data_IF_263048400430
#
_entry.id   IF_263048400430
#
_cell.length_a   1.000
_cell.length_b   1.000
_cell.length_c   1.000
_cell.angle_alpha   90.00
_cell.angle_beta   90.00
_cell.angle_gamma   90.00
#
_symmetry.space_group_name_H-M   'P 1'
#
loop_
_entity.id
_entity.type
_entity.pdbx_description
1 polymer ?
#
# COMPACT_ATOMS: atom_id res chain seq x y z
N UNK A 1 -4.58 -6.35 2.34
CA UNK A 1 -3.18 -6.00 1.23
C UNK A 1 -2.81 -5.49 0.09
N UNK A 2 -1.92 -4.59 -0.51
CA UNK A 2 -1.96 -4.10 -1.78
C UNK A 2 -0.48 -4.26 -2.23
N UNK A 3 0.25 -4.86 -3.07
CA UNK A 3 1.87 -4.78 -3.51
C UNK A 3 1.52 -3.86 -4.56
N UNK A 4 2.54 -3.43 -4.79
CA UNK A 4 2.74 -1.95 -5.95
C UNK A 4 3.42 -1.80 -6.17
N UNK A 5 4.15 -1.13 -7.37
CA UNK A 5 5.67 -1.16 -8.12
C UNK A 5 5.67 0.46 -8.35
N UNK A 6 4.67 0.96 -8.10
CA UNK A 6 4.34 2.98 -8.35
C UNK A 6 3.56 3.47 -8.15
N UNK A 7 3.36 4.36 -8.96
CA UNK A 7 2.10 5.14 -8.72
C UNK A 7 1.04 5.07 -9.71
N UNK A 8 -0.29 5.21 -9.00
CA UNK A 8 -1.68 4.94 -9.94
C UNK A 8 -1.46 5.65 -11.39
N UNK A 9 -1.52 4.86 -12.60
CA UNK A 9 -1.75 4.99 -13.61
C UNK A 9 -2.73 4.83 -14.73
N UNK A 10 -3.04 5.54 -15.27
CA UNK A 10 -3.77 5.60 -16.85
C UNK A 10 -3.91 6.21 -17.81
N UNK A 11 -3.57 5.45 -18.82
CA UNK A 11 -3.27 6.31 -20.44
C UNK A 11 -3.95 7.72 -20.29
N UNK A 12 -5.08 8.02 -19.81
CA UNK A 12 -6.05 9.39 -20.04
C UNK A 12 -6.17 10.59 -18.59
N UNK A 13 -5.45 9.83 -17.65
CA UNK A 13 -5.57 10.30 -16.20
C UNK A 13 -4.41 11.57 -15.87
N UNK A 14 -4.81 12.20 -15.19
CA UNK A 14 -3.77 13.16 -14.41
C UNK A 14 -3.45 13.13 -13.42
N UNK A 15 -2.19 12.66 -13.68
CA UNK A 15 -1.14 12.24 -12.11
C UNK A 15 -2.15 12.75 -11.09
N UNK A 16 -2.27 13.99 -10.87
CA UNK A 16 -2.80 14.36 -9.61
C UNK A 16 -4.18 13.92 -9.24
N UNK A 17 -4.99 13.97 -10.15
CA UNK A 17 -6.55 13.18 -9.76
C UNK A 17 -6.30 11.99 -9.61
N UNK A 18 -5.10 10.83 -10.10
CA UNK A 18 -5.00 9.91 -9.78
C UNK A 18 -4.43 9.61 -8.23
N UNK A 19 -3.89 10.21 -7.89
CA UNK A 19 -3.52 10.32 -6.64
C UNK A 19 -4.57 10.70 -6.15
N UNK A 20 -4.81 12.06 -6.05
CA UNK A 20 -5.93 12.24 -5.07
C UNK A 20 -6.88 11.48 -4.89
N UNK A 21 -7.51 10.66 -5.97
CA UNK A 21 -8.79 9.75 -5.78
C UNK A 21 -8.27 8.23 -4.97
N UNK A 22 -6.63 7.62 -5.46
CA UNK A 22 -6.60 6.88 -4.60
C UNK A 22 -6.68 6.96 -3.17
N UNK A 23 -6.13 8.44 -2.18
CA UNK A 23 -6.02 8.90 -1.36
C UNK A 23 -7.29 8.58 -0.70
N UNK A 24 -8.44 9.36 -1.14
CA UNK A 24 -9.78 8.94 -1.05
C UNK A 24 -10.38 7.44 -1.04
N UNK A 25 -9.87 6.71 -1.94
CA UNK A 25 -10.60 5.75 -1.29
C UNK A 25 -9.96 4.93 -0.49
N UNK A 26 -8.57 5.14 -0.47
CA UNK A 26 -8.07 4.36 0.81
C UNK A 26 -8.73 5.13 2.06
N UNK A 27 -8.95 6.41 2.64
CA UNK A 27 -9.67 6.93 3.32
C UNK A 27 -10.90 6.22 3.63
N UNK A 28 -11.97 5.98 2.57
CA UNK A 28 -12.85 5.36 2.71
C UNK A 28 -13.23 4.12 3.20
N UNK A 29 -12.06 3.22 2.52
CA UNK A 29 -12.19 2.03 3.09
C UNK A 29 -11.89 1.80 4.47
N UNK A 30 -10.55 2.60 5.20
CA UNK A 30 -10.34 2.84 6.19
C UNK A 30 -11.33 3.17 7.42
N UNK A 31 -12.25 4.38 6.93
CA UNK A 31 -13.30 4.63 7.22
C UNK A 31 -14.35 3.47 7.97
N UNK A 32 -14.50 2.18 6.91
CA UNK A 32 -15.16 1.14 7.21
C UNK A 32 -14.51 0.24 7.72
N UNK A 33 -13.60 0.06 9.19
CA UNK A 33 -13.09 -0.22 9.66
C UNK A 33 -11.66 -1.78 9.11
N UNK A 34 -11.66 -1.31 7.79
CA UNK A 34 -10.80 -2.00 7.14
C UNK A 34 -9.61 -1.64 6.99
N UNK A 35 -8.49 -2.32 7.64
CA UNK A 35 -7.16 -2.14 7.59
C UNK A 35 -6.51 -2.25 6.43
N UNK A 36 -5.67 -1.20 5.80
CA UNK A 36 -5.41 -1.60 4.41
C UNK A 36 -3.30 -1.09 5.15
N UNK A 37 -2.61 -2.55 4.19
CA UNK A 37 -1.33 -2.19 4.32
C UNK A 37 -0.89 -2.31 2.52
N UNK A 38 -0.05 -1.01 2.23
CA UNK A 38 0.92 -0.95 1.11
C UNK A 38 1.66 -1.88 0.70
N UNK A 39 2.64 -2.64 0.24
CA UNK A 39 3.85 -2.87 -0.02
C UNK A 39 4.33 -2.58 -0.89
N UNK A 40 5.14 -1.97 -0.79
CA UNK A 40 6.03 -0.83 -2.44
C UNK A 40 7.17 -2.07 -2.51
N UNK A 41 6.95 -2.42 -3.53
CA UNK A 41 7.94 -3.46 -3.99
C UNK A 41 8.77 -2.68 -5.33
N UNK A 42 10.19 -2.73 -4.57
CA UNK A 42 11.28 -1.72 -5.37
C UNK A 42 10.94 -0.20 -5.42
N UNK A 43 9.67 0.29 -4.62
CA UNK A 43 9.09 1.68 -4.78
C UNK A 43 8.92 1.76 -3.12
N UNK A 44 8.87 3.36 -3.13
CA UNK A 44 8.51 3.95 -2.06
C UNK A 44 7.16 4.69 -2.38
N UNK A 45 6.90 4.76 -3.34
CA UNK A 45 5.39 5.18 -3.84
C UNK A 45 4.27 4.54 -2.49
N UNK A 46 3.77 3.51 -2.24
CA UNK A 46 3.18 3.22 -1.27
C UNK A 46 2.95 4.03 0.10
N UNK A 47 4.09 4.74 0.29
CA UNK A 47 4.07 5.40 1.49
C UNK A 47 2.78 6.73 1.23
N UNK A 48 2.67 6.86 0.04
CA UNK A 48 2.21 8.48 -0.02
C UNK A 48 0.27 7.84 -0.02
N UNK A 49 0.15 6.49 0.01
CA UNK A 49 -1.26 6.16 -0.20
C UNK A 49 -1.74 5.21 1.03
N UNK A 50 -0.68 4.31 1.56
CA UNK A 50 -1.47 3.51 2.77
C UNK A 50 -0.72 4.03 3.58
N UNK A 51 -1.69 4.20 5.16
CA UNK A 51 -1.24 4.87 6.08
C UNK A 51 -0.31 3.69 7.13
N UNK A 52 -0.90 2.09 6.80
CA UNK A 52 0.74 1.42 7.03
C UNK A 52 0.74 0.81 6.00
N UNK A 53 2.24 0.85 5.80
CA UNK A 53 3.03 0.37 4.67
C UNK A 53 4.47 -0.03 4.45
N UNK A 54 5.29 -0.89 3.80
CA UNK A 54 6.28 -1.26 3.66
C UNK A 54 6.94 -1.15 2.33
N UNK A 55 8.09 -0.85 2.35
CA UNK A 55 8.90 -1.06 1.15
C UNK A 55 10.14 -1.86 1.26
N UNK A 56 9.70 -3.12 0.30
CA UNK A 56 10.70 -4.02 -0.40
C UNK A 56 11.82 -3.62 -1.11
N UNK A 57 12.84 -3.45 -1.08
CA UNK A 57 14.11 -2.99 -1.90
C UNK A 57 15.11 -4.57 -1.98
N UNK A 58 14.78 -5.53 -1.50
CA UNK A 58 14.97 -6.65 -2.19
C UNK A 58 13.87 -7.98 -2.45
N UNK A 59 13.66 -8.17 -3.69
CA UNK A 59 12.30 -9.46 -3.97
C UNK A 59 12.31 -10.15 -3.11
N UNK A 60 13.80 -11.04 -2.84
CA UNK A 60 13.91 -12.16 -2.35
C UNK A 60 13.62 -12.16 -0.71
N UNK A 61 13.43 -10.75 -0.01
CA UNK A 61 12.42 -10.62 1.03
C UNK A 61 11.37 -10.01 1.04
N UNK A 62 10.43 -10.34 -0.07
CA UNK A 62 9.21 -9.83 -0.11
C UNK A 62 8.35 -10.80 0.55
N UNK A 63 8.31 -12.31 0.54
CA UNK A 63 7.93 -13.66 1.51
C UNK A 63 8.05 -13.10 2.98
N UNK A 64 8.79 -13.06 3.60
CA UNK A 64 9.69 -13.10 5.01
C UNK A 64 8.98 -11.68 5.33
N UNK A 65 8.84 -10.81 4.67
CA UNK A 65 8.40 -9.48 5.18
C UNK A 65 6.89 -9.29 5.29
N UNK A 66 6.27 -9.89 3.97
CA UNK A 66 4.60 -10.01 3.93
C UNK A 66 3.66 -10.96 5.12
N UNK A 67 4.96 -11.85 5.49
CA UNK A 67 4.30 -12.76 6.91
C UNK A 67 4.72 -12.07 8.16
N UNK A 68 5.63 -11.57 7.99
CA UNK A 68 5.77 -10.25 9.69
C UNK A 68 4.60 -9.45 9.54
N UNK A 69 4.64 -8.77 8.47
CA UNK A 69 3.27 -7.64 8.26
C UNK A 69 2.04 -8.29 9.11
N UNK A 70 1.72 -9.31 8.12
CA UNK A 70 0.66 -10.47 8.30
C UNK A 70 0.17 -10.73 10.11
N UNK A 71 1.34 -11.31 10.42
CA UNK A 71 1.65 -12.31 11.66
C UNK A 71 1.78 -11.15 12.86
N UNK A 72 1.95 -9.79 12.89
CA UNK A 72 1.97 -8.43 13.46
C UNK A 72 0.23 -7.77 13.66
N UNK A 73 -0.06 -7.73 12.81
CA UNK A 73 -1.39 -7.43 12.09
C UNK A 73 -2.70 -8.39 13.31
N UNK A 74 -2.07 -9.69 13.08
CA UNK A 74 -3.02 -10.82 13.64
C UNK A 74 -2.73 -11.37 15.10
N UNK A 75 -2.07 -10.50 15.25
CA UNK A 75 -0.96 -10.40 16.88
C UNK A 75 -2.00 -9.37 17.68
N UNK A 76 -1.66 -8.10 17.06
CA UNK A 76 -2.26 -7.06 17.42
C UNK A 76 -3.84 -6.24 17.77
N UNK A 77 -4.43 -6.93 18.67
CA UNK A 77 -6.21 -6.79 18.63
C UNK A 77 -6.31 -5.92 19.34
#
# INVERSE_FOLDING_TARGET
MVFSDGYPSTSDGDPQVLRHDLRERVAAIGQRGIELVGIGVLTDAVEDFYPRNVVVSRLAELPSTVFSVLGSMLLTR
#
